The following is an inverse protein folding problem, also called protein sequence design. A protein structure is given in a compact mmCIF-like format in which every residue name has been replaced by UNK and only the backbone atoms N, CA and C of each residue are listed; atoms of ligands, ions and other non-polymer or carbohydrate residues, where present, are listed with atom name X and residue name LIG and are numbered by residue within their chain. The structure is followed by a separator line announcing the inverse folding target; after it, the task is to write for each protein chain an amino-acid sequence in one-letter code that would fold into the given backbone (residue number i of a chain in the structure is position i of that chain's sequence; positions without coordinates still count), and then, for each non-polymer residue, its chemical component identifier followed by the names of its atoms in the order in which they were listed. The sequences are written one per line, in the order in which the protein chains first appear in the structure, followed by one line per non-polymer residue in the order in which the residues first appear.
data_IF_638518718056
#
_entry.id   IF_638518718056
#
_cell.length_a   1.000
_cell.length_b   1.000
_cell.length_c   1.000
_cell.angle_alpha   90.00
_cell.angle_beta   90.00
_cell.angle_gamma   90.00
#
_symmetry.space_group_name_H-M   'P 1'
#
loop_
_entity.id
_entity.type
_entity.pdbx_description
1 polymer ?
#
# COMPACT_ATOMS: atom_id res chain seq x y z
N UNK A 1 -2.72 28.58 -8.61
CA UNK A 1 -2.69 28.31 -7.66
C UNK A 1 -2.35 26.99 -7.29
N UNK A 2 -1.28 26.28 -7.28
CA UNK A 2 -0.56 24.79 -7.47
C UNK A 2 -0.84 24.01 -5.78
N UNK A 3 -0.97 22.65 -5.76
CA UNK A 3 -0.73 21.90 -4.49
C UNK A 3 0.44 22.18 -4.08
N UNK A 4 1.41 22.43 -5.29
CA UNK A 4 3.20 22.66 -4.70
C UNK A 4 2.87 23.82 -4.02
N UNK A 5 2.52 24.94 -4.46
CA UNK A 5 2.51 26.20 -2.93
C UNK A 5 2.54 26.13 -2.01
N UNK A 6 1.45 24.64 -1.34
CA UNK A 6 1.19 24.58 0.05
C UNK A 6 2.01 23.42 1.21
N UNK A 7 3.06 23.01 0.59
CA UNK A 7 3.70 21.90 0.89
C UNK A 7 4.74 21.92 2.04
N UNK A 8 4.83 23.26 3.01
CA UNK A 8 5.65 23.81 3.55
C UNK A 8 5.41 24.16 4.78
N UNK A 9 4.14 23.54 5.67
CA UNK A 9 4.08 24.09 7.31
C UNK A 9 2.61 22.19 7.65
N UNK A 10 3.43 20.95 7.48
CA UNK A 10 2.83 20.14 8.18
C UNK A 10 2.86 19.86 9.72
N UNK A 11 1.73 20.47 10.35
CA UNK A 11 1.79 20.50 12.20
C UNK A 11 1.67 18.89 12.13
N UNK A 12 2.13 18.39 13.00
CA UNK A 12 2.12 17.19 14.01
C UNK A 12 0.38 16.90 13.96
N UNK A 13 -0.46 16.21 13.62
CA UNK A 13 -1.56 15.82 14.16
C UNK A 13 -1.80 15.24 15.65
N UNK A 14 -2.33 15.39 16.18
CA UNK A 14 -2.60 14.52 17.65
C UNK A 14 -3.38 13.57 17.23
N UNK A 15 -2.98 12.15 18.38
CA UNK A 15 -2.78 11.05 17.62
C UNK A 15 -4.51 10.60 18.46
N UNK A 16 -5.45 10.07 17.92
CA UNK A 16 -6.61 9.07 17.76
C UNK A 16 -5.87 8.04 17.19
N UNK A 17 -6.12 6.51 17.23
CA UNK A 17 -5.63 5.61 16.23
C UNK A 17 -6.47 5.71 14.96
N UNK A 18 -6.16 6.86 13.99
CA UNK A 18 -6.74 7.97 13.10
C UNK A 18 -6.76 6.53 12.10
N UNK A 19 -7.70 5.44 11.29
CA UNK A 19 -7.12 5.08 10.26
C UNK A 19 -7.20 6.27 9.24
N UNK A 20 -5.96 6.13 8.78
CA UNK A 20 -5.73 7.61 7.39
C UNK A 20 -6.35 7.92 6.37
N UNK A 21 -7.56 6.88 5.97
CA UNK A 21 -8.45 7.14 4.90
C UNK A 21 -10.19 6.36 5.91
N UNK A 22 -10.73 7.37 5.06
CA UNK A 22 -12.47 6.80 5.35
C UNK A 22 -12.15 5.60 4.56
N UNK A 23 -13.34 4.84 5.94
CA UNK A 23 -13.93 3.50 5.43
C UNK A 23 -14.67 3.09 4.37
N UNK A 24 -15.51 4.74 3.94
CA UNK A 24 -16.57 4.38 2.84
C UNK A 24 -16.51 4.20 1.59
N UNK A 25 -15.20 3.83 0.76
CA UNK A 25 -15.19 4.04 0.06
C UNK A 25 -14.00 3.30 -0.74
N UNK A 26 -12.74 3.59 0.10
CA UNK A 26 -11.36 2.83 -0.52
C UNK A 26 -11.71 1.35 -0.23
N UNK A 27 -11.74 1.07 1.62
CA UNK A 27 -12.12 -0.30 1.99
C UNK A 27 -12.82 -1.76 0.96
N UNK A 28 -14.33 -0.60 0.66
CA UNK A 28 -15.11 -0.98 -0.30
C UNK A 28 -15.19 -1.35 -1.58
N UNK A 29 -13.99 -0.70 -2.34
CA UNK A 29 -13.46 -0.74 -3.88
C UNK A 29 -12.01 -1.72 -3.79
N UNK A 30 -11.40 -1.34 -2.79
CA UNK A 30 -9.92 -1.99 -2.84
C UNK A 30 -9.97 -3.09 -1.33
N UNK A 31 -10.59 -3.88 -0.94
CA UNK A 31 -11.02 -4.83 0.06
C UNK A 31 -9.31 -5.27 0.10
N UNK A 32 -8.85 -5.94 -0.83
CA UNK A 32 -7.67 -7.11 -0.54
C UNK A 32 -6.29 -5.62 -0.10
N UNK A 33 -6.66 -4.78 -0.49
CA UNK A 33 -5.48 -3.54 -0.63
C UNK A 33 -5.45 -3.14 0.96
N UNK A 34 -7.02 -3.06 1.62
CA UNK A 34 -7.14 -2.39 2.48
C UNK A 34 -6.93 -3.44 3.88
N UNK A 35 -7.28 -4.44 3.59
CA UNK A 35 -6.79 -5.80 4.38
C UNK A 35 -5.29 -5.70 4.64
N UNK A 36 -4.23 -5.97 3.32
CA UNK A 36 -2.81 -6.19 3.58
C UNK A 36 -2.36 -5.10 4.14
N UNK A 37 -2.88 -3.49 4.23
CA UNK A 37 -2.04 -2.57 4.82
C UNK A 37 -2.72 -2.08 6.10
N UNK A 38 -3.75 -2.61 6.87
CA UNK A 38 -4.47 -2.49 7.95
C UNK A 38 -4.06 -3.66 9.07
N UNK A 39 -3.78 -4.44 8.60
CA UNK A 39 -3.45 -6.09 9.11
C UNK A 39 -2.39 -5.72 10.37
N UNK A 40 -2.66 -5.99 11.43
CA UNK A 40 -1.36 -5.63 12.64
C UNK A 40 -1.50 -7.09 13.28
N UNK A 41 -2.27 -7.99 13.37
CA UNK A 41 -2.01 -9.43 13.93
C UNK A 41 -2.56 -10.49 12.53
N UNK A 42 -1.49 -11.55 12.48
CA UNK A 42 -2.11 -12.75 12.04
C UNK A 42 -1.79 -13.88 12.89
N UNK A 43 -2.33 -14.77 12.76
CA UNK A 43 -2.37 -15.84 14.06
C UNK A 43 -2.51 -15.43 14.90
N UNK A 44 -2.95 -14.51 15.78
CA UNK A 44 -3.09 -13.87 17.37
C UNK A 44 -1.77 -13.17 17.95
N UNK A 45 -0.82 -13.08 16.43
CA UNK A 45 0.97 -12.47 16.72
C UNK A 45 0.60 -11.02 16.22
N UNK A 46 1.23 -9.99 16.81
CA UNK A 46 1.72 -9.06 16.20
C UNK A 46 2.40 -9.11 15.07
N UNK A 47 2.38 -8.34 13.98
CA UNK A 47 2.54 -8.35 12.63
C UNK A 47 3.46 -7.10 12.52
N UNK A 48 4.53 -6.78 11.62
CA UNK A 48 5.13 -5.46 11.01
C UNK A 48 3.56 -5.17 9.89
N UNK A 49 3.55 -3.55 9.98
CA UNK A 49 2.13 -3.41 9.35
C UNK A 49 3.03 -3.29 8.01
N UNK A 50 2.55 -3.68 6.72
CA UNK A 50 2.35 -4.07 5.29
C UNK A 50 2.57 -2.35 4.88
N UNK A 51 3.51 -2.28 3.58
CA UNK A 51 3.14 -0.75 3.17
C UNK A 51 2.42 -0.87 1.57
N UNK A 52 1.77 -0.08 0.94
CA UNK A 52 1.75 0.41 -0.64
C UNK A 52 2.72 1.40 -0.47
N UNK A 53 3.44 1.55 -2.04
CA UNK A 53 4.28 2.98 -2.27
C UNK A 53 3.68 2.85 -3.97
N UNK A 54 3.16 4.12 -4.26
CA UNK A 54 2.73 4.40 -5.24
C UNK A 54 3.66 5.44 -6.03
N UNK A 55 3.88 5.48 -6.85
CA UNK A 55 4.96 6.55 -8.04
C UNK A 55 4.67 6.30 -9.31
N UNK A 56 4.92 7.93 -9.89
CA UNK A 56 4.41 7.39 -11.30
C UNK A 56 5.54 7.95 -11.97
N UNK A 57 6.46 7.40 -13.17
CA UNK A 57 7.19 7.60 -13.70
C UNK A 57 7.28 7.88 -14.97
N UNK A 58 7.30 8.60 -15.65
CA UNK A 58 6.78 9.34 -16.66
C UNK A 58 4.99 9.33 -17.31
N UNK A 59 4.85 8.47 -18.00
CA UNK A 59 3.59 8.02 -18.25
C UNK A 59 3.43 6.59 -18.04
N UNK A 60 3.34 6.20 -16.63
CA UNK A 60 3.16 5.04 -16.35
C UNK A 60 3.26 5.54 -14.76
N UNK A 61 1.72 4.48 -14.10
CA UNK A 61 1.81 4.53 -12.56
C UNK A 61 2.24 3.16 -12.58
N UNK A 62 3.12 3.23 -11.10
CA UNK A 62 3.74 2.00 -10.53
C UNK A 62 3.34 1.69 -8.84
N UNK A 63 2.96 0.67 -8.58
CA UNK A 63 2.88 0.34 -7.01
C UNK A 63 3.20 -0.58 -7.18
N UNK A 64 4.12 -0.88 -5.62
CA UNK A 64 4.75 -1.61 -4.95
C UNK A 64 4.60 -2.19 -3.38
N UNK A 65 3.70 -3.33 -3.45
CA UNK A 65 3.03 -3.82 -2.11
C UNK A 65 4.75 -4.13 -1.25
N UNK A 66 4.63 -4.08 -0.24
CA UNK A 66 5.68 -4.56 0.99
C UNK A 66 4.66 -5.48 2.01
N UNK A 67 5.03 -6.27 1.54
CA UNK A 67 5.27 -8.00 3.15
C UNK A 67 6.47 -7.24 3.83
N UNK A 68 6.05 -6.64 4.75
CA UNK A 68 7.39 -6.47 5.76
C UNK A 68 7.28 -8.09 6.73
N UNK A 69 6.44 -8.08 6.99
CA UNK A 69 6.22 -9.35 8.14
C UNK A 69 6.59 -10.62 7.30
N UNK A 70 6.66 -10.97 6.05
CA UNK A 70 7.23 -11.93 5.07
C UNK A 70 8.46 -11.73 4.62
N UNK A 71 8.85 -10.12 4.74
CA UNK A 71 10.11 -9.91 3.83
C UNK A 71 10.02 -9.86 2.36
N UNK A 72 8.86 -9.74 1.41
CA UNK A 72 8.30 -9.84 -0.17
C UNK A 72 8.44 -8.06 -0.39
N UNK A 73 8.37 -8.23 -1.61
CA UNK A 73 7.89 -7.00 -2.23
C UNK A 73 6.76 -7.46 -3.38
N UNK A 74 5.96 -7.41 -3.94
CA UNK A 74 4.86 -7.49 -5.37
C UNK A 74 5.32 -5.59 -6.10
N UNK A 75 5.75 -5.89 -7.31
CA UNK A 75 5.68 -5.05 -7.73
C UNK A 75 4.27 -4.99 -9.04
N UNK A 76 3.62 -3.85 -9.38
CA UNK A 76 2.79 -3.63 -10.30
C UNK A 76 2.82 -2.31 -11.28
N UNK A 77 3.11 -2.56 -12.59
CA UNK A 77 3.01 -1.02 -13.38
C UNK A 77 2.06 -0.97 -14.62
N UNK A 78 1.46 -0.08 -14.64
CA UNK A 78 0.28 0.28 -15.45
C UNK A 78 0.38 1.82 -16.04
N UNK A 79 -0.34 1.59 -17.34
CA UNK A 79 -0.71 3.09 -17.65
C UNK A 79 -1.51 4.20 -17.00
N UNK A 80 -2.22 4.13 -15.94
CA UNK A 80 -2.97 4.83 -15.25
C UNK A 80 -2.67 4.43 -14.03
N UNK A 81 -3.08 5.16 -12.64
CA UNK A 81 -3.08 5.06 -11.07
C UNK A 81 -3.86 4.44 -11.03
N UNK A 82 -5.49 3.96 -11.69
CA UNK A 82 -6.79 3.32 -11.13
C UNK A 82 -6.18 1.63 -12.06
N UNK A 83 -5.72 1.66 -12.87
CA UNK A 83 -5.24 0.50 -13.37
C UNK A 83 -4.08 -0.43 -12.64
N UNK A 84 -3.35 0.35 -11.78
CA UNK A 84 -2.26 0.44 -10.62
C UNK A 84 -2.96 -0.32 -9.55
N UNK A 85 -3.96 0.11 -8.87
CA UNK A 85 -4.62 -0.08 -7.85
C UNK A 85 -5.80 -1.51 -8.22
N UNK A 86 -6.07 -1.24 -9.75
CA UNK A 86 -7.05 -2.39 -9.63
C UNK A 86 -6.30 -3.60 -9.81
N UNK A 87 -5.29 -3.36 -10.40
CA UNK A 87 -4.38 -4.75 -10.82
C UNK A 87 -3.99 -5.18 -9.64
N UNK A 88 -3.02 -4.65 -8.89
CA UNK A 88 -2.65 -5.35 -7.17
C UNK A 88 -3.92 -5.59 -6.60
N UNK A 89 -4.92 -5.24 -6.81
CA UNK A 89 -6.16 -5.43 -5.88
C UNK A 89 -6.36 -7.01 -6.21
N UNK A 90 -7.02 -6.94 -7.25
CA UNK A 90 -6.79 -8.46 -8.61
C UNK A 90 -5.72 -8.92 -7.68
N UNK A 91 -5.08 -9.02 -7.90
CA UNK A 91 -3.53 -9.66 -7.89
C UNK A 91 -3.51 -10.49 -6.13
N UNK A 92 -3.94 -9.64 -5.25
CA UNK A 92 -3.95 -10.05 -3.99
C UNK A 92 -5.29 -11.12 -3.68
N UNK A 93 -6.42 -10.45 -4.51
CA UNK A 93 -7.58 -10.88 -4.37
C UNK A 93 -7.45 -12.72 -5.03
N UNK A 94 -7.12 -13.06 -6.10
CA UNK A 94 -6.13 -14.28 -6.59
C UNK A 94 -5.10 -14.93 -6.73
N UNK A 95 -4.34 -14.15 -5.30
CA UNK A 95 -3.06 -14.58 -5.01
C UNK A 95 -2.04 -14.86 -5.95
N UNK A 96 -2.25 -14.27 -7.30
CA UNK A 96 -1.44 -14.06 -8.29
C UNK A 96 -0.31 -13.12 -8.41
N UNK A 97 0.05 -12.84 -7.30
CA UNK A 97 1.43 -11.79 -7.07
C UNK A 97 2.58 -12.34 -7.08
N UNK A 98 3.54 -11.37 -8.04
CA UNK A 98 4.80 -12.21 -8.20
C UNK A 98 5.79 -11.11 -7.38
N UNK A 99 5.61 -12.28 -6.30
CA UNK A 99 6.37 -11.75 -4.34
C UNK A 99 8.08 -12.39 -4.63
N UNK A 100 8.44 -11.19 -4.71
CA UNK A 100 10.49 -11.27 -4.42
C UNK A 100 10.76 -10.73 -3.42
N UNK A 101 12.04 -11.31 -2.59
CA UNK A 101 12.75 -10.78 -1.56
C UNK A 101 12.92 -9.08 -1.36
N UNK A 102 12.38 -9.04 -0.08
CA UNK A 102 12.87 -7.74 0.09
C UNK A 102 14.64 -7.16 0.67
N UNK A 103 15.45 -7.00 -0.36
CA UNK A 103 16.73 -6.76 -0.02
C UNK A 103 16.93 -6.10 1.25
N UNK A 104 15.54 -5.27 1.74
CA UNK A 104 16.01 -4.04 2.94
C UNK A 104 15.90 -4.74 3.87
N UNK A 105 14.83 -5.84 4.29
CA UNK A 105 14.70 -6.77 5.28
C UNK A 105 14.31 -8.55 4.84
N UNK A 106 15.66 -9.01 4.48
CA UNK A 106 15.66 -10.14 4.74
C UNK A 106 14.98 -11.06 5.76
N UNK A 107 14.27 -12.16 5.49
CA UNK A 107 13.75 -12.96 6.64
C UNK A 107 14.81 -13.14 7.94
N UNK A 108 14.90 -12.94 9.05
CA UNK A 108 15.79 -13.36 10.22
C UNK A 108 15.43 -14.42 10.55
#
# INVERSE_FOLDING_TARGET
MTIRDKIGNSKALKSNPLMAVDPCGFAERYPGIWEFICQHAYNGKPIETSKVIFFVDGNKASLCLSDRHQGQVAFFTAETFGEALEGAENGLQSESLDWRPDKKYPRR
#
